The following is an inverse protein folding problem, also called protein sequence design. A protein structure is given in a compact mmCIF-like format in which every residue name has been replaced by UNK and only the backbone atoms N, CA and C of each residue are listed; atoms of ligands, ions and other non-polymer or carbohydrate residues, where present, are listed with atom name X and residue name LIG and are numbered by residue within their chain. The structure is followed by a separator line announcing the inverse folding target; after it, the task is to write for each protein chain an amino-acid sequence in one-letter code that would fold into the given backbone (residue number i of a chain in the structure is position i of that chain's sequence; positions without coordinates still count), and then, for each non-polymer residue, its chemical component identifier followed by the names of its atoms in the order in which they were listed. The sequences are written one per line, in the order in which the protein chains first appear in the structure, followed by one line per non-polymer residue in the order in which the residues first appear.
data_IF_361895334235
#
_entry.id   IF_361895334235
#
_cell.length_a   1.000
_cell.length_b   1.000
_cell.length_c   1.000
_cell.angle_alpha   90.00
_cell.angle_beta   90.00
_cell.angle_gamma   90.00
#
_symmetry.space_group_name_H-M   'P 1'
#
loop_
_entity.id
_entity.type
_entity.pdbx_description
1 polymer ?
#
# COMPACT_ATOMS: atom_id res chain seq x y z
N UNK A 1 8.87 16.08 22.57
CA UNK A 1 8.86 17.12 21.35
C UNK A 1 10.25 16.28 20.27
N UNK A 2 10.18 16.18 19.13
CA UNK A 2 11.36 15.07 18.09
C UNK A 2 12.77 16.91 17.75
N UNK A 3 13.10 16.80 18.17
CA UNK A 3 14.46 17.86 17.96
C UNK A 3 14.24 18.43 16.36
N UNK A 4 14.40 19.44 16.23
CA UNK A 4 14.55 20.35 14.97
C UNK A 4 15.35 19.57 13.90
N UNK A 5 16.77 19.07 14.13
CA UNK A 5 17.53 18.71 13.80
C UNK A 5 17.28 16.88 12.76
N UNK A 6 16.61 16.18 13.22
CA UNK A 6 15.76 14.93 13.75
C UNK A 6 14.49 14.96 12.87
N UNK A 7 13.58 16.25 12.15
CA UNK A 7 12.78 16.80 11.84
C UNK A 7 12.80 16.59 10.11
N UNK A 8 12.09 15.56 9.47
CA UNK A 8 11.90 15.25 7.89
C UNK A 8 10.64 16.06 7.26
N UNK A 9 11.13 17.11 6.06
CA UNK A 9 10.00 18.00 5.96
C UNK A 9 10.11 18.23 4.36
N UNK A 10 8.97 17.80 3.87
CA UNK A 10 8.96 17.54 2.27
C UNK A 10 9.52 19.15 1.59
N UNK A 11 10.13 19.14 0.27
CA UNK A 11 10.70 19.98 0.09
C UNK A 11 10.08 20.03 -1.21
N UNK A 12 9.49 20.83 -2.10
CA UNK A 12 9.06 21.12 -3.08
C UNK A 12 10.11 21.02 -4.16
N UNK A 13 10.94 20.10 -4.73
CA UNK A 13 11.83 19.52 -6.19
C UNK A 13 11.23 18.64 -6.85
N UNK A 14 12.17 18.89 -8.01
CA UNK A 14 11.99 17.50 -8.86
C UNK A 14 12.31 15.86 -8.80
N UNK A 15 11.23 15.10 -8.78
CA UNK A 15 11.86 13.85 -8.25
C UNK A 15 13.16 13.13 -9.28
N UNK A 16 14.32 13.09 -8.60
CA UNK A 16 15.42 12.34 -9.15
C UNK A 16 14.92 11.36 -10.30
N UNK A 17 15.76 10.99 -11.32
CA UNK A 17 15.30 9.69 -12.20
C UNK A 17 15.58 8.35 -11.75
N UNK A 18 16.61 8.48 -10.69
CA UNK A 18 17.09 7.42 -10.08
C UNK A 18 16.33 6.70 -9.01
N UNK A 19 15.05 7.43 -8.14
CA UNK A 19 14.65 7.39 -7.58
C UNK A 19 12.63 7.33 -7.80
N UNK A 20 12.66 7.17 -9.46
CA UNK A 20 11.56 6.83 -9.73
C UNK A 20 10.94 5.47 -9.82
N UNK A 21 10.18 4.87 -9.56
CA UNK A 21 9.56 3.41 -9.77
C UNK A 21 9.44 2.58 -11.19
N UNK A 22 10.26 1.94 -11.07
CA UNK A 22 10.64 1.27 -12.24
C UNK A 22 9.59 0.10 -11.93
N UNK A 23 8.71 -0.07 -13.16
CA UNK A 23 8.06 -1.08 -13.05
C UNK A 23 8.47 -2.26 -13.65
N UNK A 24 8.97 -3.38 -13.78
CA UNK A 24 9.91 -4.89 -14.68
C UNK A 24 8.62 -5.81 -14.85
N UNK A 25 8.33 -6.12 -16.06
CA UNK A 25 7.66 -7.36 -16.25
C UNK A 25 8.30 -8.60 -15.76
N UNK A 26 7.89 -9.23 -14.74
CA UNK A 26 7.99 -10.34 -14.27
C UNK A 26 6.95 -11.54 -14.64
N UNK A 27 7.71 -12.09 -15.82
CA UNK A 27 6.84 -13.99 -16.66
C UNK A 27 5.28 -12.91 -17.01
N UNK A 28 4.93 -14.48 -17.05
CA UNK A 28 3.19 -13.89 -17.58
C UNK A 28 2.09 -13.96 -16.58
N UNK A 29 1.47 -12.80 -15.96
CA UNK A 29 0.74 -12.67 -15.04
C UNK A 29 -0.33 -13.85 -14.80
N UNK A 30 -0.79 -14.39 -16.14
CA UNK A 30 -2.04 -15.54 -16.14
C UNK A 30 -1.86 -16.45 -16.18
N UNK A 31 -0.59 -16.94 -16.08
CA UNK A 31 0.12 -18.42 -16.28
C UNK A 31 -0.86 -18.95 -15.22
N UNK A 32 -1.10 -19.10 -13.90
CA UNK A 32 -1.25 -19.95 -12.89
C UNK A 32 -2.92 -19.29 -12.71
N UNK A 33 -3.58 -18.18 -13.74
CA UNK A 33 -5.01 -18.28 -13.55
C UNK A 33 -5.90 -19.69 -13.51
N UNK A 34 -6.66 -20.31 -12.38
CA UNK A 34 -6.98 -21.28 -12.49
C UNK A 34 -8.68 -21.21 -13.09
N UNK A 35 -9.19 -22.32 -13.96
CA UNK A 35 -10.07 -21.99 -14.91
C UNK A 35 -11.49 -22.27 -14.54
N UNK A 36 -12.09 -21.46 -14.98
CA UNK A 36 -13.62 -20.59 -14.30
C UNK A 36 -14.27 -22.63 -14.26
N UNK A 37 -14.45 -22.68 -13.35
CA UNK A 37 -15.86 -24.13 -13.11
C UNK A 37 -17.11 -23.67 -14.11
N UNK A 38 -17.63 -24.75 -14.85
CA UNK A 38 -18.97 -24.41 -15.61
C UNK A 38 -19.90 -24.62 -15.12
N UNK A 39 -19.93 -25.74 -13.47
CA UNK A 39 -20.58 -25.96 -12.97
C UNK A 39 -20.10 -25.81 -11.02
N UNK A 40 -20.43 -24.57 -10.65
CA UNK A 40 -19.59 -23.96 -9.30
C UNK A 40 -20.36 -24.84 -8.25
N UNK A 41 -19.72 -25.27 -7.17
CA UNK A 41 -19.33 -25.80 -6.20
C UNK A 41 -20.19 -25.09 -5.23
N UNK A 42 -21.44 -25.56 -4.14
CA UNK A 42 -21.81 -24.73 -3.44
C UNK A 42 -20.74 -24.03 -2.25
N UNK A 43 -20.92 -22.99 -1.64
CA UNK A 43 -20.32 -22.46 -1.21
C UNK A 43 -19.60 -22.99 0.63
N UNK A 44 -18.32 -23.21 0.34
CA UNK A 44 -17.92 -23.33 1.66
C UNK A 44 -16.62 -22.54 2.21
N UNK A 45 -16.39 -22.15 3.45
CA UNK A 45 -16.08 -20.98 4.21
C UNK A 45 -14.44 -21.09 3.74
N UNK A 46 -13.80 -20.62 3.69
CA UNK A 46 -12.34 -20.42 3.49
C UNK A 46 -11.38 -20.20 4.36
N UNK A 47 -10.39 -19.80 4.21
CA UNK A 47 -9.22 -19.56 5.46
C UNK A 47 -9.28 -17.96 5.83
N UNK A 48 -9.76 -17.39 4.72
CA UNK A 48 -9.51 -15.76 5.01
C UNK A 48 -11.39 -15.48 4.54
N UNK A 49 -11.81 -16.60 3.69
CA UNK A 49 -13.29 -15.90 3.08
C UNK A 49 -14.31 -16.39 3.94
N UNK A 50 -14.40 -16.50 4.99
CA UNK A 50 -15.37 -17.02 5.90
C UNK A 50 -17.10 -16.22 5.79
N UNK A 51 -18.00 -17.66 6.39
CA UNK A 51 -19.42 -17.55 5.77
C UNK A 51 -19.69 -15.78 6.54
N UNK A 52 -19.68 -15.16 7.43
CA UNK A 52 -20.00 -14.04 7.82
C UNK A 52 -19.02 -12.66 7.22
N UNK A 53 -18.03 -12.88 6.80
CA UNK A 53 -17.59 -12.05 5.61
C UNK A 53 -18.47 -11.90 4.09
N UNK A 54 -18.61 -13.35 3.84
CA UNK A 54 -19.54 -13.60 2.94
C UNK A 54 -20.83 -12.58 2.53
N UNK A 55 -21.74 -13.02 4.12
CA UNK A 55 -23.02 -12.64 4.48
C UNK A 55 -22.59 -11.02 4.70
N UNK A 56 -21.73 -10.04 5.00
CA UNK A 56 -21.66 -8.84 5.14
C UNK A 56 -20.97 -8.53 3.70
N UNK A 57 -20.56 -8.91 2.70
CA UNK A 57 -20.37 -8.46 1.54
C UNK A 57 -21.24 -8.31 0.37
N UNK A 58 -22.39 -8.73 1.19
CA UNK A 58 -23.93 -8.37 0.06
C UNK A 58 -23.53 -8.78 -1.24
N UNK A 59 -23.50 -10.09 -1.72
CA UNK A 59 -22.57 -9.89 -3.03
C UNK A 59 -23.74 -9.68 -4.12
N UNK A 60 -25.49 -9.61 -4.00
CA UNK A 60 -26.31 -9.30 -4.69
C UNK A 60 -27.17 -8.32 -4.19
N UNK A 61 -26.95 -7.15 -3.29
CA UNK A 61 -27.99 -6.45 -2.57
C UNK A 61 -29.60 -6.12 -3.47
N UNK A 62 -29.40 -6.30 -5.19
CA UNK A 62 -30.53 -5.99 -6.40
C UNK A 62 -31.68 -7.53 -6.38
N UNK A 63 -30.97 -8.60 -5.98
CA UNK A 63 -31.52 -9.99 -6.36
C UNK A 63 -30.90 -9.85 -7.76
N UNK A 64 -30.21 -9.62 -8.59
CA UNK A 64 -30.31 -9.84 -9.81
C UNK A 64 -29.34 -11.26 -10.64
N UNK A 65 -28.87 -12.12 -9.69
CA UNK A 65 -28.28 -12.71 -10.24
C UNK A 65 -28.40 -14.02 -9.80
N UNK A 66 -28.34 -15.05 -10.49
CA UNK A 66 -29.06 -16.14 -10.81
C UNK A 66 -28.60 -16.92 -9.24
N UNK A 67 -28.90 -18.09 -8.86
CA UNK A 67 -28.25 -19.06 -7.87
C UNK A 67 -26.89 -19.34 -8.00
N UNK A 68 -26.32 -20.17 -9.41
CA UNK A 68 -26.18 -20.84 -9.62
C UNK A 68 -24.62 -19.87 -10.31
N UNK A 69 -24.92 -18.00 -10.72
CA UNK A 69 -23.65 -17.13 -10.83
C UNK A 69 -23.45 -16.07 -9.48
N UNK A 70 -24.22 -16.62 -8.70
CA UNK A 70 -24.05 -16.28 -6.94
C UNK A 70 -22.88 -17.31 -6.33
N UNK A 71 -22.96 -18.82 -6.73
CA UNK A 71 -22.06 -19.31 -6.30
C UNK A 71 -21.09 -19.49 -7.20
N UNK A 72 -21.07 -19.02 -8.28
CA UNK A 72 -19.63 -18.98 -9.01
C UNK A 72 -18.71 -17.40 -8.60
N UNK A 73 -19.69 -16.17 -8.14
CA UNK A 73 -18.85 -15.53 -7.93
C UNK A 73 -18.09 -15.69 -6.11
N UNK A 74 -19.13 -16.34 -5.61
CA UNK A 74 -18.56 -17.16 -3.93
C UNK A 74 -17.11 -18.08 -3.97
N UNK A 75 -17.37 -18.86 -5.65
CA UNK A 75 -16.11 -19.66 -5.45
C UNK A 75 -14.98 -18.85 -6.21
N UNK A 76 -15.34 -18.05 -6.83
CA UNK A 76 -14.10 -16.95 -7.48
C UNK A 76 -13.30 -15.91 -6.02
N UNK A 77 -14.26 -15.40 -5.18
CA UNK A 77 -13.32 -14.77 -4.03
C UNK A 77 -12.85 -15.76 -3.63
N UNK A 78 -13.38 -17.14 -2.89
CA UNK A 78 -12.38 -18.28 -2.42
C UNK A 78 -11.41 -18.09 -3.16
N UNK A 79 -11.84 -18.80 -4.06
CA UNK A 79 -10.57 -19.31 -4.85
C UNK A 79 -9.21 -18.05 -5.12
N UNK A 80 -9.17 -16.95 -4.93
CA UNK A 80 -8.10 -15.63 -4.47
C UNK A 80 -8.49 -15.21 -3.27
N UNK A 81 -8.90 -15.66 -2.56
CA UNK A 81 -8.86 -15.43 -1.25
C UNK A 81 -7.65 -14.46 -0.51
N UNK A 82 -6.53 -14.93 -0.76
CA UNK A 82 -5.19 -14.50 -0.61
C UNK A 82 -4.99 -12.90 -1.26
N UNK A 83 -6.04 -12.74 -2.27
CA UNK A 83 -5.50 -11.41 -3.22
C UNK A 83 -6.95 -9.98 -2.44
N UNK A 84 -7.62 -10.68 -1.54
CA UNK A 84 -8.24 -9.16 -0.80
C UNK A 84 -7.86 -9.87 0.76
N UNK A 85 -8.19 -8.32 0.76
CA UNK A 85 -7.25 -7.90 2.58
C UNK A 85 -8.79 -7.40 3.17
N UNK A 86 -9.56 -8.06 3.85
CA UNK A 86 -10.41 -7.78 4.78
C UNK A 86 -10.53 -7.13 6.12
N UNK A 87 -8.88 -6.98 6.26
CA UNK A 87 -8.37 -6.18 7.16
C UNK A 87 -6.98 -5.97 7.17
N UNK A 88 -6.21 -5.22 7.88
CA UNK A 88 -5.06 -4.78 7.65
C UNK A 88 -3.94 -5.25 7.78
N UNK A 89 -3.85 -6.31 8.86
CA UNK A 89 -3.20 -7.85 9.29
C UNK A 89 -2.72 -8.46 7.53
N UNK A 90 -4.15 -8.94 6.71
CA UNK A 90 -4.00 -9.39 5.49
C UNK A 90 -3.66 -8.91 4.16
N UNK A 91 -2.96 -7.63 4.33
CA UNK A 91 -2.74 -6.81 3.52
C UNK A 91 -1.47 -6.96 2.80
N UNK A 92 -1.37 -8.00 1.76
CA UNK A 92 -0.06 -8.03 1.06
C UNK A 92 0.68 -6.60 0.52
N UNK A 93 1.56 -6.94 0.07
CA UNK A 93 3.06 -6.48 -0.24
C UNK A 93 2.87 -6.86 -2.18
N UNK A 94 3.69 -5.79 -3.17
CA UNK A 94 3.79 -6.22 -4.13
C UNK A 94 5.49 -6.94 -4.01
N UNK A 95 4.97 -8.02 -5.67
CA UNK A 95 6.31 -8.82 -5.46
C UNK A 95 7.88 -7.56 -5.90
N UNK A 96 8.90 -7.84 -5.40
CA UNK A 96 9.95 -7.18 -5.06
C UNK A 96 10.52 -7.13 -6.83
N UNK A 97 10.33 -8.57 -7.36
CA UNK A 97 10.82 -8.56 -9.10
C UNK A 97 10.16 -7.62 -9.48
N UNK A 98 8.81 -7.65 -9.07
CA UNK A 98 8.26 -6.53 -10.71
C UNK A 98 8.35 -5.03 -9.71
N UNK A 99 8.09 -5.07 -8.81
CA UNK A 99 8.25 -2.96 -8.09
C UNK A 99 9.77 -3.25 -6.81
N UNK A 100 10.45 -2.90 -7.37
CA UNK A 100 11.56 -2.37 -6.29
C UNK A 100 11.15 -2.16 -5.18
N UNK A 101 11.89 -1.70 -4.31
CA UNK A 101 11.47 -0.88 -3.12
C UNK A 101 11.45 0.05 -3.23
N UNK A 102 10.74 1.16 -2.65
CA UNK A 102 10.32 2.53 -2.91
C UNK A 102 11.65 3.03 -2.25
N UNK A 103 12.85 3.81 -2.79
CA UNK A 103 13.77 5.21 -2.59
C UNK A 103 13.09 6.27 -1.92
N UNK A 104 12.66 6.84 -1.13
CA UNK A 104 12.33 8.11 -0.69
C UNK A 104 13.49 9.28 -1.00
N UNK A 105 13.90 9.78 -2.04
CA UNK A 105 14.60 10.76 -2.05
C UNK A 105 15.01 12.19 -0.59
N UNK A 106 16.36 11.74 0.04
CA UNK A 106 16.31 12.96 0.97
C UNK A 106 17.45 13.78 0.47
N UNK A 107 17.17 15.40 1.51
CA UNK A 107 18.48 16.04 1.24
C UNK A 107 18.59 16.19 2.34
N UNK A 108 20.02 16.45 2.52
CA UNK A 108 20.55 17.20 3.23
C UNK A 108 20.24 18.38 4.16
N UNK A 109 19.48 17.85 5.34
CA UNK A 109 18.77 19.20 6.30
C UNK A 109 20.37 19.82 6.64
N UNK A 110 20.29 21.52 5.78
CA UNK A 110 21.28 22.10 6.40
C UNK A 110 20.19 23.06 7.76
N UNK A 111 21.06 22.46 8.95
CA UNK A 111 20.70 23.53 10.03
C UNK A 111 20.69 24.79 9.95
N UNK A 112 19.22 25.81 10.30
CA UNK A 112 19.67 27.31 10.18
C UNK A 112 20.84 27.66 10.68
N UNK A 113 21.58 28.41 9.88
CA UNK A 113 23.08 28.51 10.78
C UNK A 113 21.98 30.37 11.59
N UNK A 114 22.71 29.38 12.70
CA UNK A 114 21.96 30.59 13.96
C UNK A 114 22.78 32.38 13.53
N UNK A 115 21.71 33.14 13.93
CA UNK A 115 22.93 34.86 13.26
C UNK A 115 23.64 34.82 14.23
N UNK A 116 24.66 35.06 14.45
CA UNK A 116 25.03 35.33 16.15
C UNK A 116 24.52 36.12 16.45
N UNK A 117 23.48 36.03 17.62
CA UNK A 117 23.02 37.24 18.15
C UNK A 117 23.99 38.44 18.02
N UNK A 118 23.49 39.95 17.54
CA UNK A 118 24.40 40.75 17.54
C UNK A 118 24.34 41.26 18.77
N UNK A 119 26.21 41.44 19.57
CA UNK A 119 26.69 41.79 20.56
C UNK A 119 25.91 43.36 20.54
N UNK A 120 25.15 43.49 21.81
CA UNK A 120 24.84 45.18 21.80
C UNK A 120 26.52 45.93 22.10
N UNK A 121 26.28 47.65 21.28
CA UNK A 121 27.69 47.95 21.41
C UNK A 121 28.30 47.95 23.25
N UNK A 122 27.42 48.55 24.04
CA UNK A 122 27.39 48.92 25.39
C UNK A 122 27.96 47.46 26.05
N UNK A 123 28.17 46.04 25.46
CA UNK A 123 28.96 45.31 26.25
C UNK A 123 30.36 44.74 25.13
N UNK A 124 30.68 44.95 24.18
CA UNK A 124 31.66 45.00 23.65
C UNK A 124 32.85 44.91 24.03
N UNK A 125 33.20 45.71 25.52
CA UNK A 125 34.02 45.58 26.04
C UNK A 125 34.38 44.72 27.27
N UNK A 126 33.35 43.85 27.35
CA UNK A 126 33.08 42.69 28.51
C UNK A 126 33.70 41.31 27.93
N UNK A 127 33.44 41.11 26.72
CA UNK A 127 33.40 39.95 25.91
C UNK A 127 34.91 39.82 25.39
#
# INVERSE_FOLDING_TARGET
YKPVAKKVRPVPTLMPVEFRVERREAGDPLADLPVLPTHPPPFVPGSRFTQERADKLDLDPSKFLLPTELNLVRWLVKTHETAFAWDASERGTFREDMFLPLKIPTLAHKPWVERNIPIPPAIFHDV
#
